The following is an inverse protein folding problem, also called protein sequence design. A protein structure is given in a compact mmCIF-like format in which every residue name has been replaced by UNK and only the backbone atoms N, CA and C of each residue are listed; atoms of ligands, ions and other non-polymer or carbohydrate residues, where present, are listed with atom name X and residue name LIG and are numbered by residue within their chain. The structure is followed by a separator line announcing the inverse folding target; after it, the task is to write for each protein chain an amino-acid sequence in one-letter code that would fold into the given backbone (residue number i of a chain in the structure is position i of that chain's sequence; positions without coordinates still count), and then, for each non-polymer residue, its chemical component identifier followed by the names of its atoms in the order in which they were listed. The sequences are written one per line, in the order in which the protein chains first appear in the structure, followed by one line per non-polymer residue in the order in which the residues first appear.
data_IF_604047552044
#
_entry.id   IF_604047552044
#
_cell.length_a   1.000
_cell.length_b   1.000
_cell.length_c   1.000
_cell.angle_alpha   90.00
_cell.angle_beta   90.00
_cell.angle_gamma   90.00
#
_symmetry.space_group_name_H-M   'P 1'
#
loop_
_entity.id
_entity.type
_entity.pdbx_description
1 polymer ?
#
# COMPACT_ATOMS: atom_id res chain seq x y z
N UNK A 1 7.15 -32.65 -20.32
CA UNK A 1 8.11 -31.33 -20.75
C UNK A 1 7.67 -30.22 -21.69
N UNK A 2 7.77 -29.10 -21.32
CA UNK A 2 7.31 -27.80 -21.90
C UNK A 2 6.09 -26.75 -20.86
N UNK A 3 6.02 -26.46 -19.79
CA UNK A 3 5.40 -25.76 -19.09
C UNK A 3 6.55 -24.23 -19.22
N UNK A 4 7.92 -24.81 -18.82
CA UNK A 4 8.94 -23.30 -18.52
C UNK A 4 8.97 -22.49 -19.89
N UNK A 5 8.30 -22.77 -20.98
CA UNK A 5 8.56 -21.61 -22.51
C UNK A 5 6.88 -21.87 -23.09
N UNK A 6 6.29 -21.65 -22.02
CA UNK A 6 5.05 -21.16 -22.40
C UNK A 6 4.83 -19.46 -21.93
N UNK A 7 5.00 -18.39 -22.75
CA UNK A 7 5.15 -17.08 -22.31
C UNK A 7 3.78 -16.47 -22.56
N UNK A 8 2.91 -17.02 -23.32
CA UNK A 8 1.10 -16.34 -23.36
C UNK A 8 0.90 -15.32 -22.19
N UNK A 9 1.43 -15.89 -20.77
CA UNK A 9 1.00 -15.50 -19.74
C UNK A 9 1.67 -14.74 -19.32
N UNK A 10 2.46 -13.76 -20.20
CA UNK A 10 3.35 -12.91 -19.74
C UNK A 10 2.62 -11.50 -19.99
N UNK A 11 3.24 -10.70 -18.94
CA UNK A 11 3.22 -9.05 -19.14
C UNK A 11 3.68 -8.97 -19.90
N UNK A 12 2.63 -7.76 -20.79
CA UNK A 12 3.70 -6.90 -22.00
C UNK A 12 4.86 -6.21 -21.30
N UNK A 13 5.64 -6.01 -22.08
CA UNK A 13 7.13 -5.22 -22.09
C UNK A 13 7.00 -3.95 -21.30
N UNK A 14 5.90 -3.20 -22.68
CA UNK A 14 5.49 -1.35 -22.57
C UNK A 14 4.75 -1.71 -21.16
N UNK A 15 3.94 -2.32 -20.35
CA UNK A 15 3.11 -1.70 -19.25
C UNK A 15 4.20 -1.81 -17.79
N UNK A 16 5.40 -2.21 -17.61
CA UNK A 16 6.61 -1.82 -17.09
C UNK A 16 7.01 -0.26 -16.90
N UNK A 17 6.69 0.21 -18.60
CA UNK A 17 7.80 1.75 -18.73
C UNK A 17 6.77 2.79 -18.25
N UNK A 18 5.14 2.24 -18.45
CA UNK A 18 4.48 3.40 -18.49
C UNK A 18 4.41 4.42 -16.78
N UNK A 19 4.11 5.63 -16.59
CA UNK A 19 4.66 6.15 -15.36
C UNK A 19 3.37 5.70 -14.93
N UNK A 20 2.73 5.70 -14.04
CA UNK A 20 2.10 5.70 -12.97
C UNK A 20 1.95 7.01 -12.71
N UNK A 21 0.50 7.77 -12.94
CA UNK A 21 -0.15 9.01 -12.79
C UNK A 21 0.33 9.17 -11.37
N UNK A 22 0.47 10.81 -11.51
CA UNK A 22 0.76 11.42 -10.20
C UNK A 22 -0.70 11.09 -9.49
N UNK A 23 -0.48 11.78 -8.04
CA UNK A 23 -1.33 11.59 -6.96
C UNK A 23 -2.19 10.23 -6.86
N UNK A 24 -1.68 8.89 -7.23
CA UNK A 24 -2.59 7.82 -7.82
C UNK A 24 -2.48 7.31 -6.42
N UNK A 25 -2.78 6.86 -5.55
CA UNK A 25 -3.23 6.06 -4.45
C UNK A 25 -2.98 4.51 -4.16
N UNK A 26 -2.16 4.29 -3.68
CA UNK A 26 -1.81 2.38 -3.80
C UNK A 26 -1.53 1.70 -2.74
N UNK A 27 -1.75 0.59 -1.95
CA UNK A 27 -1.51 0.04 -1.39
C UNK A 27 -0.15 -0.55 -1.41
N UNK A 28 1.23 -0.67 -0.89
CA UNK A 28 2.29 -1.20 -1.20
C UNK A 28 3.21 -1.79 0.24
N UNK A 29 4.08 -2.69 -0.27
CA UNK A 29 4.82 -3.05 0.86
C UNK A 29 6.40 -2.57 0.74
N UNK A 30 6.74 -2.04 1.66
CA UNK A 30 8.14 -1.22 1.80
C UNK A 30 8.88 -2.23 1.99
N UNK A 31 10.42 -2.29 1.11
CA UNK A 31 12.10 -2.83 1.34
C UNK A 31 12.63 -1.92 1.52
N UNK A 32 13.21 -1.72 2.55
CA UNK A 32 15.08 -0.99 2.65
C UNK A 32 16.06 -1.82 2.41
N UNK A 33 16.66 -1.46 1.29
CA UNK A 33 17.82 -1.87 0.77
C UNK A 33 18.77 -1.33 1.41
N UNK A 34 19.90 -2.28 2.01
CA UNK A 34 20.88 -1.62 2.74
C UNK A 34 21.66 -1.05 2.06
N UNK A 35 22.57 0.21 2.72
CA UNK A 35 23.55 1.09 1.97
C UNK A 35 24.99 1.08 2.36
N UNK A 36 24.91 0.08 3.80
CA UNK A 36 26.30 -0.13 4.22
C UNK A 36 26.89 1.23 5.21
N UNK A 37 26.08 2.24 5.32
CA UNK A 37 26.20 3.53 6.18
C UNK A 37 25.46 3.46 7.54
N UNK A 38 25.65 4.32 8.23
CA UNK A 38 25.23 4.27 9.89
C UNK A 38 25.27 3.26 10.40
N UNK A 39 24.94 3.24 11.74
CA UNK A 39 25.07 2.31 13.00
C UNK A 39 24.78 0.86 12.45
N UNK A 40 23.92 0.96 11.90
CA UNK A 40 23.01 -0.71 11.13
C UNK A 40 23.48 -0.74 10.05
N UNK A 41 24.09 0.18 9.18
CA UNK A 41 24.21 0.09 7.63
C UNK A 41 22.99 0.13 6.81
N UNK A 42 21.92 0.63 7.53
CA UNK A 42 20.66 0.78 6.59
C UNK A 42 20.64 2.19 5.86
N UNK A 43 21.77 2.86 6.12
CA UNK A 43 21.58 4.38 5.25
C UNK A 43 22.57 3.85 4.06
N UNK A 44 21.60 4.84 3.12
CA UNK A 44 22.92 5.20 2.13
C UNK A 44 23.68 6.11 1.25
N UNK A 45 25.32 6.75 1.92
CA UNK A 45 25.73 8.01 1.84
C UNK A 45 25.42 8.34 0.63
N UNK A 46 25.32 9.91 0.03
CA UNK A 46 24.87 10.66 -0.98
C UNK A 46 26.50 10.52 -1.71
N UNK A 47 26.74 9.81 -3.47
CA UNK A 47 27.94 10.46 -4.02
C UNK A 47 28.94 11.03 -4.06
N UNK A 48 27.84 12.41 -3.90
CA UNK A 48 28.41 14.12 -4.25
C UNK A 48 28.51 14.91 -2.85
N UNK A 49 28.11 14.02 -1.73
CA UNK A 49 27.70 15.23 -0.30
C UNK A 49 27.75 14.05 0.91
N UNK A 50 27.71 14.68 1.78
CA UNK A 50 27.62 14.02 3.56
C UNK A 50 25.96 13.48 3.88
N UNK A 51 25.07 13.36 2.68
CA UNK A 51 23.64 13.29 3.05
C UNK A 51 23.81 12.02 3.06
N UNK A 52 22.50 11.60 4.07
CA UNK A 52 22.64 10.19 4.54
C UNK A 52 20.89 9.88 4.08
N UNK A 53 20.79 9.09 3.63
CA UNK A 53 19.35 8.15 2.90
C UNK A 53 19.08 6.79 3.18
N UNK A 54 17.50 6.74 2.92
CA UNK A 54 16.90 5.64 2.93
C UNK A 54 17.01 5.07 1.66
N UNK A 55 17.36 3.87 0.50
CA UNK A 55 17.20 3.63 -0.69
C UNK A 55 15.81 2.34 -0.26
N UNK A 56 14.67 2.96 -0.94
CA UNK A 56 13.70 1.95 -0.85
C UNK A 56 12.77 1.63 -1.91
N UNK A 57 12.10 0.24 -1.55
CA UNK A 57 12.02 -0.32 -2.91
C UNK A 57 10.52 -0.29 -2.11
N UNK A 58 9.23 -0.12 -2.99
CA UNK A 58 7.35 -0.21 -2.85
C UNK A 58 7.05 -0.70 -3.63
N UNK A 59 6.49 -2.59 -3.48
CA UNK A 59 5.60 -3.47 -4.37
C UNK A 59 4.48 -2.82 -4.24
N UNK A 60 3.70 -2.56 -5.56
CA UNK A 60 1.82 -2.35 -5.18
C UNK A 60 1.38 -3.69 -4.75
N UNK A 61 0.85 -3.60 -3.88
CA UNK A 61 -0.11 -5.20 -3.86
C UNK A 61 -1.36 -5.48 -4.75
N UNK A 62 -1.75 -4.51 -5.09
CA UNK A 62 -3.35 -4.84 -5.68
C UNK A 62 -3.77 -3.47 -6.69
N UNK A 63 -4.59 -3.57 -7.34
CA UNK A 63 -5.16 -3.08 -8.45
C UNK A 63 -4.20 -2.53 -10.16
N UNK A 64 -4.68 -1.86 -10.61
CA UNK A 64 -4.41 -1.33 -12.26
C UNK A 64 -2.73 -1.62 -12.00
N UNK A 65 -1.93 -1.05 -10.83
CA UNK A 65 -0.62 -1.40 -11.00
C UNK A 65 0.16 -2.16 -10.33
N UNK A 66 -0.75 -3.66 -9.64
CA UNK A 66 -0.40 -4.42 -9.32
C UNK A 66 1.07 -5.03 -9.41
N UNK A 67 2.15 -5.43 -8.31
CA UNK A 67 3.82 -6.04 -8.62
C UNK A 67 4.25 -5.18 -9.47
N UNK A 68 4.25 -3.70 -9.52
CA UNK A 68 4.59 -2.53 -10.01
C UNK A 68 5.84 -2.20 -8.76
N UNK A 69 7.29 -2.19 -9.01
CA UNK A 69 8.11 -1.34 -7.65
C UNK A 69 8.62 0.42 -8.23
N UNK A 70 8.39 0.34 -6.67
CA UNK A 70 8.34 2.12 -6.92
C UNK A 70 10.17 2.12 -6.12
N UNK A 71 10.84 2.89 -6.77
CA UNK A 71 12.07 3.13 -5.96
C UNK A 71 12.28 4.84 -5.22
N UNK A 72 12.39 4.74 -4.02
CA UNK A 72 12.08 5.89 -3.32
C UNK A 72 12.85 6.36 -2.25
N UNK A 73 13.93 7.37 -2.73
CA UNK A 73 14.87 7.84 -1.40
C UNK A 73 14.56 8.70 -0.13
N UNK A 74 14.71 8.56 0.75
CA UNK A 74 14.09 9.03 1.80
C UNK A 74 15.32 9.80 2.37
N UNK A 75 15.23 10.98 2.45
CA UNK A 75 15.99 11.82 3.30
C UNK A 75 15.86 11.45 4.70
N UNK A 76 17.80 10.92 5.56
CA UNK A 76 17.56 11.09 6.45
C UNK A 76 18.54 11.82 6.97
N UNK A 77 19.82 12.43 6.77
CA UNK A 77 20.19 13.51 7.07
C UNK A 77 20.82 14.72 5.70
N UNK A 78 20.87 15.54 5.66
CA UNK A 78 20.98 16.85 4.93
C UNK A 78 22.48 16.73 4.44
N UNK A 79 23.01 17.30 3.44
CA UNK A 79 24.26 17.86 3.53
C UNK A 79 25.07 18.96 4.27
N UNK A 80 24.28 19.60 4.49
CA UNK A 80 24.66 21.06 5.53
C UNK A 80 23.83 20.68 6.83
N UNK A 81 23.18 19.74 7.22
CA UNK A 81 22.62 19.30 8.93
C UNK A 81 23.54 19.72 9.88
N UNK A 82 24.80 20.15 9.72
CA UNK A 82 25.63 20.75 10.53
C UNK A 82 25.13 22.05 10.90
N UNK A 83 25.21 22.86 10.13
CA UNK A 83 25.19 24.04 10.07
C UNK A 83 23.88 24.93 9.51
N UNK A 84 23.06 24.40 9.27
CA UNK A 84 22.12 25.31 9.10
C UNK A 84 20.70 24.03 9.38
N UNK A 85 18.81 24.68 8.73
CA UNK A 85 17.95 23.68 8.72
C UNK A 85 18.18 22.72 8.03
N UNK A 86 17.65 21.50 7.92
CA UNK A 86 18.10 20.12 7.64
C UNK A 86 16.72 20.17 7.02
N UNK A 87 16.22 20.81 5.53
CA UNK A 87 15.05 20.78 4.96
C UNK A 87 15.01 19.07 4.65
N UNK A 88 16.19 18.77 4.30
CA UNK A 88 15.61 17.34 3.32
C UNK A 88 15.61 15.96 4.25
N UNK A 89 16.46 16.06 5.50
CA UNK A 89 16.35 14.94 6.45
C UNK A 89 14.94 15.30 7.08
N UNK A 90 14.54 16.31 7.21
CA UNK A 90 12.73 16.82 7.54
C UNK A 90 11.97 16.32 7.05
N UNK A 91 12.42 16.77 5.62
CA UNK A 91 10.89 15.74 4.45
C UNK A 91 10.65 14.07 4.93
N UNK A 92 12.42 13.51 5.06
CA UNK A 92 12.08 12.20 4.66
C UNK A 92 11.63 11.60 6.03
N UNK A 93 12.08 12.05 7.48
CA UNK A 93 11.39 12.31 8.63
C UNK A 93 9.77 11.58 8.66
N UNK A 94 9.47 13.01 8.17
CA UNK A 94 7.89 13.34 7.91
C UNK A 94 7.53 11.96 7.45
N UNK A 95 7.78 11.81 6.08
CA UNK A 95 7.47 10.44 5.69
C UNK A 95 7.63 9.63 6.27
N UNK A 96 8.77 9.32 6.93
CA UNK A 96 9.23 7.99 8.01
C UNK A 96 7.86 7.96 9.29
N UNK A 97 7.48 9.13 9.75
CA UNK A 97 6.45 9.32 10.40
C UNK A 97 5.01 8.12 9.86
N UNK A 98 4.95 8.66 9.00
CA UNK A 98 3.41 9.15 7.73
C UNK A 98 3.49 7.59 7.46
N UNK A 99 4.58 6.76 7.02
CA UNK A 99 4.79 5.18 6.52
C UNK A 99 4.32 4.25 7.95
N UNK A 100 4.94 4.91 8.90
CA UNK A 100 4.34 4.13 10.47
C UNK A 100 2.93 4.47 10.79
N UNK A 101 2.55 5.70 10.88
CA UNK A 101 0.87 6.03 10.63
C UNK A 101 -0.01 5.11 9.97
N UNK A 102 0.64 5.22 8.72
CA UNK A 102 -0.03 5.06 7.88
C UNK A 102 -0.24 3.26 7.60
N UNK A 103 0.72 2.55 8.50
CA UNK A 103 1.24 0.60 8.62
C UNK A 103 -0.02 0.41 9.45
N UNK A 104 0.53 1.35 10.92
CA UNK A 104 -0.01 0.81 12.12
C UNK A 104 -1.26 1.41 12.54
N UNK A 105 -1.92 2.08 11.59
CA UNK A 105 -3.32 2.97 11.68
C UNK A 105 -3.83 4.04 12.57
N UNK A 106 -2.14 4.81 12.56
CA UNK A 106 -2.54 6.11 14.04
C UNK A 106 -2.74 6.76 13.46
N UNK A 107 -3.47 7.90 13.87
CA UNK A 107 -4.32 9.26 13.06
C UNK A 107 -2.66 10.26 12.92
N UNK A 108 -2.48 10.61 12.43
CA UNK A 108 -1.40 12.05 12.70
C UNK A 108 -1.03 13.11 13.61
N UNK A 109 -3.08 12.98 14.24
CA UNK A 109 -3.31 13.97 15.05
C UNK A 109 -3.14 13.53 16.76
N UNK A 110 -2.80 12.64 16.92
CA UNK A 110 -3.39 11.42 18.05
C UNK A 110 -1.91 11.58 18.87
N UNK A 111 -2.13 12.23 19.63
CA UNK A 111 -0.51 12.17 20.60
C UNK A 111 -1.10 11.34 22.30
N UNK A 112 -1.59 10.34 22.06
CA UNK A 112 -1.71 9.36 22.94
C UNK A 112 -0.13 8.41 23.59
N UNK A 113 -0.03 7.97 24.22
CA UNK A 113 1.27 7.45 24.52
C UNK A 113 1.16 6.32 23.63
N UNK A 114 0.36 4.99 23.24
CA UNK A 114 -0.08 4.54 22.44
C UNK A 114 0.30 4.72 21.09
N UNK A 115 -0.34 6.28 20.78
CA UNK A 115 0.10 6.30 18.96
C UNK A 115 2.03 7.21 19.37
N UNK A 116 2.74 7.30 20.42
CA UNK A 116 3.62 8.18 20.31
C UNK A 116 4.66 6.39 20.57
N UNK A 117 4.12 5.21 21.16
CA UNK A 117 5.12 4.15 21.11
C UNK A 117 4.76 3.74 20.11
N UNK A 118 3.96 3.61 19.17
CA UNK A 118 3.13 2.87 17.56
C UNK A 118 4.04 4.03 16.53
N UNK A 119 5.30 5.23 17.15
CA UNK A 119 6.04 5.51 16.26
C UNK A 119 6.98 5.34 16.18
N UNK A 120 7.50 4.50 17.32
CA UNK A 120 8.98 4.12 17.94
C UNK A 120 9.28 2.88 17.10
N UNK A 121 10.91 3.08 16.92
CA UNK A 121 11.55 1.60 16.10
C UNK A 121 12.68 1.82 16.64
N UNK A 122 13.11 0.43 16.70
CA UNK A 122 14.79 0.30 17.49
C UNK A 122 15.47 0.29 16.46
N UNK A 123 15.12 -0.50 15.04
CA UNK A 123 16.10 -0.23 14.43
C UNK A 123 15.19 -0.12 12.64
N UNK A 124 16.03 0.91 11.92
CA UNK A 124 15.52 0.96 10.64
C UNK A 124 14.93 0.16 10.26
N UNK A 125 15.75 -1.37 9.91
CA UNK A 125 14.93 -1.89 9.83
C UNK A 125 13.71 -2.62 9.80
N UNK A 126 13.16 -2.69 10.74
CA UNK A 126 11.62 -2.79 11.04
C UNK A 126 10.98 -2.40 9.84
N UNK A 127 10.95 -1.42 9.49
CA UNK A 127 10.14 -0.67 8.64
C UNK A 127 9.73 -1.82 7.33
N UNK A 128 11.09 -2.70 6.95
CA UNK A 128 10.57 -3.75 5.78
C UNK A 128 9.54 -4.14 5.94
N UNK A 129 8.79 -4.85 5.20
CA UNK A 129 7.53 -5.74 5.38
C UNK A 129 6.37 -4.57 5.86
N UNK A 130 6.60 -3.43 5.95
CA UNK A 130 5.22 -2.60 6.01
C UNK A 130 4.33 -2.57 4.76
N UNK A 131 3.63 -3.05 5.16
CA UNK A 131 2.25 -2.12 4.34
C UNK A 131 1.59 -0.80 4.51
N UNK A 132 1.20 0.03 3.86
CA UNK A 132 0.96 1.35 3.95
C UNK A 132 0.26 1.54 2.79
N UNK A 133 -0.41 2.34 2.59
CA UNK A 133 -1.31 3.75 1.65
C UNK A 133 -0.09 4.68 0.99
N UNK A 134 0.46 4.45 -0.03
CA UNK A 134 1.57 5.18 -0.55
C UNK A 134 0.48 5.93 -1.91
N UNK A 135 0.66 7.41 -1.97
CA UNK A 135 0.73 8.46 -2.59
C UNK A 135 1.90 8.49 -3.70
N UNK A 136 2.17 8.57 -4.94
CA UNK A 136 2.45 7.90 -5.80
C UNK A 136 2.27 9.33 -6.69
N UNK A 137 3.69 10.10 -6.96
CA UNK A 137 4.45 11.04 -7.99
C UNK A 137 5.45 11.11 -8.38
N UNK A 138 5.38 11.95 -9.57
CA UNK A 138 6.49 11.97 -10.75
C UNK A 138 7.78 12.96 -10.04
N UNK A 139 8.97 12.10 -10.13
CA UNK A 139 10.18 12.94 -9.50
C UNK A 139 10.83 13.34 -10.85
N UNK A 140 10.97 14.64 -11.66
CA UNK A 140 12.06 14.84 -12.48
C UNK A 140 13.14 15.33 -12.21
N UNK A 141 14.41 14.62 -13.26
CA UNK A 141 15.69 14.89 -12.77
C UNK A 141 15.81 16.67 -13.06
N UNK A 142 16.41 16.89 -12.41
CA UNK A 142 17.12 18.66 -12.32
C UNK A 142 18.16 18.67 -14.01
N UNK A 143 18.82 17.73 -13.73
CA UNK A 143 20.01 17.60 -14.80
C UNK A 143 19.21 17.30 -16.54
N UNK A 144 18.23 16.53 -16.65
CA UNK A 144 17.36 15.96 -17.09
C UNK A 144 15.98 16.43 -17.25
N UNK A 145 15.75 17.61 -17.64
CA UNK A 145 14.18 18.38 -17.50
C UNK A 145 13.71 17.53 -18.66
N UNK A 146 13.87 17.14 -19.87
CA UNK A 146 13.36 16.80 -21.30
C UNK A 146 12.83 15.07 -20.75
N UNK A 147 13.39 14.48 -19.72
CA UNK A 147 12.71 13.43 -19.25
C UNK A 147 11.50 13.10 -18.51
N UNK A 148 10.48 12.38 -18.98
CA UNK A 148 9.43 12.32 -18.20
C UNK A 148 9.18 12.14 -17.01
N UNK A 149 10.96 11.92 -16.02
CA UNK A 149 10.60 11.31 -14.52
C UNK A 149 10.65 10.19 -14.34
N UNK A 150 10.63 10.08 -13.04
CA UNK A 150 10.40 8.63 -12.49
C UNK A 150 9.33 8.42 -11.29
N UNK A 151 8.55 7.06 -11.39
CA UNK A 151 7.77 7.55 -10.10
C UNK A 151 8.37 7.27 -8.91
N UNK A 152 8.20 7.72 -7.68
CA UNK A 152 8.50 7.77 -6.52
C UNK A 152 7.68 8.47 -4.92
N UNK A 153 7.66 7.53 -3.94
CA UNK A 153 6.64 7.82 -3.24
C UNK A 153 6.62 9.62 -2.79
N UNK A 154 5.51 10.40 -2.47
CA UNK A 154 5.57 11.57 -2.06
C UNK A 154 4.69 11.98 -0.81
N UNK A 155 4.07 11.05 -0.58
CA UNK A 155 3.09 11.36 1.16
C UNK A 155 2.89 9.41 0.82
N UNK A 156 2.83 9.14 2.35
CA UNK A 156 2.03 8.07 2.98
C UNK A 156 1.02 8.85 3.70
N UNK A 157 -0.17 7.73 3.42
CA UNK A 157 -1.55 8.40 3.66
C UNK A 157 -2.11 7.73 4.71
N UNK A 158 -2.25 8.55 5.73
CA UNK A 158 -3.00 7.80 7.35
C UNK A 158 -4.24 7.96 7.40
N UNK A 159 -5.04 6.95 8.30
CA UNK A 159 -6.20 6.91 8.73
C UNK A 159 -7.48 8.17 8.61
N UNK A 160 -7.07 9.35 8.48
CA UNK A 160 -7.74 10.63 8.81
C UNK A 160 -7.88 10.66 6.94
N UNK A 161 -7.23 10.09 5.97
CA UNK A 161 -7.85 10.27 4.39
C UNK A 161 -9.04 9.55 4.16
N UNK A 162 -10.34 10.12 3.48
CA UNK A 162 -11.36 8.99 3.05
C UNK A 162 -11.54 8.44 2.41
N UNK A 163 -9.89 7.41 1.31
CA UNK A 163 -9.95 7.25 0.43
C UNK A 163 -8.93 5.55 1.67
N UNK A 164 -8.30 6.22 2.53
CA UNK A 164 -7.32 5.16 3.38
C UNK A 164 -7.98 3.65 3.36
N UNK A 165 -8.92 3.64 4.01
CA UNK A 165 -10.14 2.40 3.97
C UNK A 165 -10.31 1.79 3.50
N UNK A 166 -10.52 2.27 2.24
CA UNK A 166 -11.14 1.27 0.62
C UNK A 166 -9.66 1.00 0.04
N UNK A 167 -8.78 1.94 -0.07
CA UNK A 167 -7.31 1.16 -0.45
C UNK A 167 -6.54 0.59 0.51
N UNK A 168 -6.58 0.59 2.07
CA UNK A 168 -5.55 -0.43 2.78
C UNK A 168 -6.44 -1.78 2.50
N UNK A 169 -7.39 -2.05 2.05
CA UNK A 169 -8.64 -3.07 2.47
C UNK A 169 -9.46 -3.64 3.79
N UNK A 170 -9.49 -2.26 4.03
CA UNK A 170 -9.91 -2.65 5.62
C UNK A 170 -11.65 -2.15 5.30
N UNK A 171 -12.64 -1.93 4.25
CA UNK A 171 -13.81 -1.62 3.83
C UNK A 171 -13.89 -3.04 3.13
N UNK A 172 -14.78 -4.00 3.81
CA UNK A 172 -15.77 -4.98 3.68
C UNK A 172 -15.64 -4.82 2.08
N UNK A 173 -15.54 -4.97 0.81
CA UNK A 173 -15.71 -4.60 -0.52
C UNK A 173 -17.24 -5.59 -0.05
N UNK A 174 -18.37 -4.56 -0.88
CA UNK A 174 -19.65 -5.39 -1.01
C UNK A 174 -19.07 -6.41 -1.97
N UNK A 175 -19.69 -7.49 -1.29
CA UNK A 175 -20.01 -8.75 -1.95
C UNK A 175 -20.99 -8.75 -2.54
N UNK A 176 -20.65 -8.83 -4.20
CA UNK A 176 -21.53 -8.86 -5.08
C UNK A 176 -22.30 -10.54 -4.56
N UNK A 177 -23.14 -10.38 -3.74
CA UNK A 177 -23.64 -11.91 -3.33
C UNK A 177 -24.67 -11.86 -4.39
N UNK A 178 -24.24 -12.76 -5.09
CA UNK A 178 -24.98 -13.84 -5.83
C UNK A 178 -26.32 -14.77 -4.68
N UNK A 179 -26.70 -13.56 -4.18
CA UNK A 179 -28.02 -14.09 -2.99
C UNK A 179 -29.08 -13.85 -3.98
N UNK A 180 -29.42 -14.81 -4.93
CA UNK A 180 -30.89 -15.09 -5.07
C UNK A 180 -31.93 -15.40 -4.21
N UNK A 181 -32.13 -14.01 -3.55
CA UNK A 181 -33.28 -13.36 -3.14
C UNK A 181 -34.24 -12.98 -3.76
N UNK A 182 -35.11 -13.75 -4.37
CA UNK A 182 -36.68 -13.60 -4.47
C UNK A 182 -37.47 -12.26 -3.80
N UNK A 183 -38.23 -11.51 -4.49
CA UNK A 183 -38.91 -10.67 -3.77
C UNK A 183 -40.33 -11.35 -3.58
N UNK A 184 -40.53 -11.43 -1.93
CA UNK A 184 -42.00 -12.02 -1.74
C UNK A 184 -42.78 -11.13 -1.42
N UNK A 185 -43.71 -10.46 -2.08
CA UNK A 185 -45.14 -9.85 -2.10
C UNK A 185 -45.45 -10.42 -1.00
N UNK A 186 -46.02 -9.29 -0.20
CA UNK A 186 -47.03 -9.78 0.61
C UNK A 186 -48.42 -9.80 0.57
N UNK A 187 -49.29 -10.92 1.09
CA UNK A 187 -50.90 -11.34 1.26
C UNK A 187 -50.82 -11.25 2.44
N UNK A 188 -52.15 -11.15 3.18
CA UNK A 188 -52.82 -11.47 4.62
C UNK A 188 -53.46 -12.70 4.46
N UNK A 189 -53.37 -13.98 5.74
CA UNK A 189 -54.64 -14.17 5.71
C UNK A 189 -53.97 -14.88 7.10
N UNK A 190 -55.54 -14.60 8.29
CA UNK A 190 -55.81 -15.72 9.67
C UNK A 190 -56.17 -16.93 9.54
N UNK A 191 -55.79 -17.76 10.27
CA UNK A 191 -56.77 -19.22 11.11
C UNK A 191 -55.74 -19.93 10.37
N UNK A 192 -55.34 -20.65 11.63
CA UNK A 192 -55.79 -22.23 12.05
C UNK A 192 -55.29 -23.35 11.26
N UNK A 193 -54.60 -24.19 12.22
CA UNK A 193 -54.81 -25.66 12.54
C UNK A 193 -54.21 -26.79 11.55
N UNK A 194 -53.36 -27.88 12.23
CA UNK A 194 -53.40 -29.11 11.68
C UNK A 194 -54.32 -29.99 11.26
N UNK A 195 -53.73 -31.14 10.33
CA UNK A 195 -52.56 -32.37 10.45
C UNK A 195 -52.47 -33.07 9.49
N UNK A 196 -50.83 -33.64 9.51
CA UNK A 196 -50.55 -35.10 8.95
C UNK A 196 -50.67 -35.83 7.52
N UNK A 197 -49.39 -36.16 7.13
CA UNK A 197 -48.82 -37.21 6.52
C UNK A 197 -49.63 -37.46 4.83
N UNK A 198 -48.82 -37.67 4.38
CA UNK A 198 -48.53 -38.88 3.17
C UNK A 198 -47.22 -39.32 2.10
N UNK A 199 -46.68 -40.25 2.35
CA UNK A 199 -45.56 -40.43 1.78
C UNK A 199 -45.60 -40.51 0.45
N UNK A 200 -44.50 -40.41 -0.43
CA UNK A 200 -44.00 -40.73 -1.80
C UNK A 200 -42.62 -40.91 -2.57
N UNK A 201 -42.44 -42.33 -2.97
CA UNK A 201 -40.92 -42.65 -2.74
C UNK A 201 -40.00 -41.78 -3.92
N UNK A 202 -38.75 -41.97 -3.77
CA UNK A 202 -38.12 -41.23 -4.50
C UNK A 202 -37.52 -41.88 -6.54
N UNK A 203 -37.07 -41.23 -7.36
CA UNK A 203 -37.11 -40.95 -8.66
C UNK A 203 -36.49 -42.29 -9.34
N UNK A 204 -35.89 -43.49 -8.88
CA UNK A 204 -35.59 -44.43 -9.48
C UNK A 204 -36.00 -45.73 -10.00
N UNK A 205 -37.68 -45.40 -9.00
CA UNK A 205 -38.09 -46.76 -9.85
C UNK A 205 -39.01 -46.03 -11.33
N UNK A 206 -38.60 -45.64 -12.48
CA UNK A 206 -39.18 -45.78 -13.97
C UNK A 206 -38.44 -46.38 -14.49
#
# INVERSE_FOLDING_TARGET
MTSDMDFNGADTQDAAFDLIPANTLVRVTLTIRPGGAGPEGWLTQSKTSTALYLNTEAIIMEGPFARRRIYTRIGFRGKNAGSGDDTYGNRGRALIRGILESARGIRAEDQSDAARSARMIRSLGEMSGLEFVARIGIERDKDRPDEPGRNAIKAAIGPAHGDYARVMGRMPQPTLGLGTGAPRMAEPNYGQAAPASNSSAPFWAR
#
